data_IF_818768160767
#
_entry.id   IF_818768160767
#
_cell.length_a   1.000
_cell.length_b   1.000
_cell.length_c   1.000
_cell.angle_alpha   90.00
_cell.angle_beta   90.00
_cell.angle_gamma   90.00
#
_symmetry.space_group_name_H-M   'P 1'
#
loop_
_entity.id
_entity.type
_entity.pdbx_description
1 polymer ?
#
# COMPACT_ATOMS: atom_id res chain seq x y z
N UNK A 1 -10.64 -18.92 -6.02
CA UNK A 1 -10.54 -17.18 -5.10
C UNK A 1 -11.07 -16.41 -6.22
N UNK A 2 -10.15 -16.69 -7.19
CA UNK A 2 -9.85 -15.30 -8.38
C UNK A 2 -11.30 -15.03 -8.93
N UNK A 3 -12.02 -16.54 -9.25
CA UNK A 3 -13.52 -16.41 -9.79
C UNK A 3 -14.55 -15.72 -8.86
N UNK A 4 -13.93 -15.89 -7.66
CA UNK A 4 -15.65 -15.18 -6.71
C UNK A 4 -15.21 -13.53 -6.78
N UNK A 5 -13.65 -13.44 -6.33
CA UNK A 5 -13.51 -11.83 -6.92
C UNK A 5 -13.42 -11.19 -8.13
N UNK A 6 -13.73 -11.99 -9.36
CA UNK A 6 -14.20 -10.92 -9.89
C UNK A 6 -15.61 -11.26 -10.87
N UNK A 7 -16.64 -12.22 -9.92
CA UNK A 7 -17.91 -12.13 -9.41
C UNK A 7 -18.34 -10.94 -9.36
N UNK A 8 -17.25 -10.49 -7.50
CA UNK A 8 -17.60 -9.59 -7.25
C UNK A 8 -17.19 -8.00 -7.83
N UNK A 9 -16.19 -7.94 -8.19
CA UNK A 9 -16.05 -6.83 -9.45
C UNK A 9 -16.93 -6.57 -10.66
N UNK A 10 -17.41 -7.31 -11.16
CA UNK A 10 -18.54 -7.15 -12.02
C UNK A 10 -19.71 -7.06 -11.29
N UNK A 11 -20.30 -7.26 -10.02
CA UNK A 11 -21.67 -6.73 -9.61
C UNK A 11 -21.59 -5.17 -8.75
N UNK A 12 -20.11 -5.08 -8.54
CA UNK A 12 -19.73 -3.42 -7.67
C UNK A 12 -19.87 -2.90 -8.84
N UNK A 13 -19.19 -3.12 -10.47
CA UNK A 13 -19.58 -2.10 -11.74
C UNK A 13 -20.66 -2.17 -11.82
N UNK A 14 -21.37 -3.05 -12.24
CA UNK A 14 -23.03 -3.04 -12.55
C UNK A 14 -24.06 -2.00 -11.87
N UNK A 15 -23.02 -2.14 -10.48
CA UNK A 15 -23.93 -0.96 -9.27
C UNK A 15 -23.42 0.52 -9.64
N UNK A 16 -23.10 0.67 -10.42
CA UNK A 16 -22.08 2.01 -10.76
C UNK A 16 -20.97 2.36 -9.82
N UNK A 17 -20.04 1.49 -9.21
CA UNK A 17 -19.06 2.22 -8.88
C UNK A 17 -17.28 2.22 -9.96
N UNK A 18 -17.10 3.30 -9.78
CA UNK A 18 -16.39 4.22 -10.81
C UNK A 18 -14.93 3.14 -10.21
N UNK A 19 -14.30 2.60 -9.34
CA UNK A 19 -13.10 1.87 -8.87
C UNK A 19 -13.19 1.17 -7.78
N UNK A 20 -11.97 0.50 -7.38
CA UNK A 20 -12.32 -0.45 -6.28
C UNK A 20 -10.60 -0.52 -5.43
N UNK A 21 -10.43 -0.42 -4.76
CA UNK A 21 -9.30 -0.22 -3.50
C UNK A 21 -9.52 -1.17 -3.31
N UNK A 22 -8.06 -2.15 -3.07
CA UNK A 22 -7.88 -3.29 -2.93
C UNK A 22 -7.21 -3.50 -1.17
N UNK A 23 -7.75 -3.72 -0.17
CA UNK A 23 -7.08 -3.89 1.16
C UNK A 23 -6.17 -5.07 1.52
N UNK A 24 -4.66 -5.16 1.93
CA UNK A 24 -4.56 -5.97 2.27
C UNK A 24 -4.18 -7.26 1.23
N UNK A 25 -3.97 -6.70 0.09
CA UNK A 25 -3.76 -7.65 -0.92
C UNK A 25 -2.30 -7.47 -1.49
N UNK A 26 -1.26 -7.11 -0.73
CA UNK A 26 -0.06 -7.18 -1.31
C UNK A 26 0.73 -8.01 -0.23
N UNK A 27 0.17 -9.24 0.48
CA UNK A 27 0.56 -10.13 1.33
C UNK A 27 -0.29 -11.14 1.67
N UNK A 28 -0.30 -12.34 1.77
CA UNK A 28 -0.62 -13.38 2.38
C UNK A 28 0.26 -14.39 3.53
N UNK A 29 -0.89 -14.97 4.22
CA UNK A 29 0.14 -15.86 5.08
C UNK A 29 -0.37 -17.29 5.15
N UNK A 30 -0.87 -17.50 3.76
CA UNK A 30 -1.39 -18.86 3.27
C UNK A 30 -0.43 -19.95 2.92
N UNK A 31 -0.62 -21.44 4.18
CA UNK A 31 0.62 -22.66 3.85
C UNK A 31 -0.32 -23.11 3.13
N UNK A 32 -1.24 -23.33 2.50
CA UNK A 32 -2.73 -24.18 1.70
C UNK A 32 -1.73 -24.56 0.63
N UNK A 33 -2.23 -26.07 0.54
CA UNK A 33 -1.34 -26.81 -0.62
C UNK A 33 -1.10 -26.45 -1.91
N UNK A 34 -2.40 -25.42 -1.82
CA UNK A 34 -1.99 -24.60 -3.56
C UNK A 34 -0.91 -23.62 -3.33
N UNK A 35 -0.84 -22.58 -1.95
CA UNK A 35 -0.05 -21.48 -2.07
C UNK A 35 1.45 -22.18 -1.56
N UNK A 36 1.73 -23.33 -1.15
CA UNK A 36 3.33 -24.03 -0.97
C UNK A 36 3.64 -24.61 -2.28
N UNK A 37 2.52 -25.38 -3.02
CA UNK A 37 2.87 -25.33 -4.72
C UNK A 37 3.59 -24.22 -5.46
N UNK A 38 2.67 -23.06 -5.28
CA UNK A 38 2.85 -22.07 -6.17
C UNK A 38 4.78 -21.61 -5.83
N UNK A 39 4.67 -21.43 -4.20
CA UNK A 39 5.86 -20.84 -3.78
C UNK A 39 7.04 -22.17 -4.15
N UNK A 40 6.63 -23.64 -4.06
CA UNK A 40 7.95 -24.52 -4.73
C UNK A 40 8.37 -24.16 -6.43
N UNK A 41 6.86 -23.58 -6.70
CA UNK A 41 7.63 -23.93 -8.51
C UNK A 41 8.45 -22.17 -8.71
N UNK A 42 8.06 -21.35 -7.92
CA UNK A 42 8.99 -20.10 -7.83
C UNK A 42 10.23 -20.44 -7.62
N UNK A 43 10.46 -21.17 -6.46
CA UNK A 43 12.28 -21.50 -5.78
C UNK A 43 12.33 -22.47 -6.93
N UNK A 44 12.10 -23.31 -7.73
CA UNK A 44 12.37 -23.97 -8.22
C UNK A 44 12.99 -22.90 -9.85
N UNK A 45 12.50 -22.11 -10.06
CA UNK A 45 12.84 -20.76 -11.08
C UNK A 45 13.91 -20.27 -10.67
N UNK A 46 13.80 -20.34 -9.83
CA UNK A 46 14.86 -19.05 -8.61
C UNK A 46 16.40 -19.70 -8.59
N UNK A 47 16.25 -20.71 -8.41
CA UNK A 47 17.52 -21.06 -7.63
C UNK A 47 17.77 -22.55 -8.48
N UNK A 48 18.84 -23.21 -8.46
CA UNK A 48 19.64 -24.39 -8.41
C UNK A 48 19.53 -24.73 -7.59
N UNK A 49 19.08 -26.29 -7.54
CA UNK A 49 19.56 -27.48 -6.05
C UNK A 49 20.44 -27.49 -4.93
N UNK A 50 21.81 -27.02 -5.77
CA UNK A 50 22.70 -26.59 -4.90
C UNK A 50 22.56 -25.28 -4.29
N UNK A 51 21.77 -23.79 -4.95
CA UNK A 51 21.59 -22.77 -3.95
C UNK A 51 20.22 -23.18 -3.11
N UNK A 52 19.42 -23.88 -3.67
CA UNK A 52 18.32 -24.15 -2.64
C UNK A 52 19.15 -24.80 -1.13
N UNK A 53 19.78 -25.69 -1.21
CA UNK A 53 20.31 -26.87 0.13
C UNK A 53 21.37 -25.75 0.13
N UNK A 54 22.29 -24.80 -0.22
CA UNK A 54 23.27 -23.74 0.53
C UNK A 54 23.01 -22.57 1.32
N UNK A 55 22.15 -21.86 0.55
CA UNK A 55 21.03 -20.69 0.54
C UNK A 55 20.04 -20.47 1.55
N UNK A 56 19.26 -21.78 1.58
CA UNK A 56 17.69 -21.91 2.24
C UNK A 56 17.77 -23.48 2.79
N UNK A 57 18.79 -24.43 2.62
CA UNK A 57 18.91 -25.56 4.04
C UNK A 57 18.00 -26.41 3.17
N UNK A 58 17.14 -26.76 1.88
CA UNK A 58 16.76 -27.22 1.24
C UNK A 58 17.44 -28.24 0.69
N UNK A 59 17.09 -29.63 0.67
CA UNK A 59 17.81 -30.46 0.29
C UNK A 59 17.35 -31.17 -0.69
N UNK A 60 15.87 -31.30 -0.22
CA UNK A 60 14.78 -31.94 -1.61
C UNK A 60 13.83 -30.93 -1.55
N UNK A 61 13.35 -29.90 -2.26
CA UNK A 61 12.04 -29.14 -2.56
C UNK A 61 11.03 -29.65 -2.82
N UNK A 62 10.75 -31.01 -3.17
CA UNK A 62 9.39 -31.58 -3.55
C UNK A 62 9.26 -32.22 -1.80
N UNK A 63 9.61 -32.85 -1.22
CA UNK A 63 9.56 -33.22 -0.21
C UNK A 63 9.40 -32.05 1.46
N UNK A 64 10.35 -31.26 1.17
CA UNK A 64 10.01 -29.76 1.96
C UNK A 64 8.70 -29.43 2.81
N UNK A 65 8.21 -29.20 3.85
CA UNK A 65 7.55 -29.15 4.42
C UNK A 65 6.97 -27.88 4.41
N UNK A 66 8.04 -26.92 4.77
CA UNK A 66 7.63 -25.32 5.04
C UNK A 66 7.64 -25.26 6.22
N UNK A 67 7.33 -26.15 7.21
CA UNK A 67 6.99 -25.61 8.70
C UNK A 67 7.67 -24.79 9.46
N UNK A 68 9.12 -24.66 9.36
CA UNK A 68 9.64 -23.26 9.72
C UNK A 68 9.03 -21.79 9.26
N UNK A 69 8.26 -21.67 8.50
CA UNK A 69 7.63 -20.95 7.68
C UNK A 69 6.65 -20.35 8.67
N UNK A 70 6.52 -18.79 9.35
CA UNK A 70 5.90 -18.09 10.32
C UNK A 70 5.34 -17.12 9.80
N UNK A 71 4.06 -16.87 10.09
CA UNK A 71 3.04 -15.92 9.82
C UNK A 71 3.57 -14.77 10.45
N UNK A 72 3.51 -13.44 10.15
CA UNK A 72 3.84 -12.33 10.94
C UNK A 72 5.41 -12.18 11.88
N UNK A 73 6.36 -12.34 11.53
CA UNK A 73 7.60 -12.84 11.45
C UNK A 73 7.96 -11.36 11.44
N UNK A 74 9.03 -10.87 12.75
CA UNK A 74 10.23 -9.63 12.70
C UNK A 74 10.83 -10.12 11.98
N UNK A 75 11.18 -9.31 10.86
CA UNK A 75 12.20 -9.20 9.64
C UNK A 75 13.71 -9.16 10.29
N UNK A 76 13.82 -8.94 11.73
CA UNK A 76 15.13 -8.66 12.52
C UNK A 76 15.67 -10.15 12.96
N UNK A 77 14.46 -10.88 12.59
CA UNK A 77 14.42 -12.40 13.05
C UNK A 77 14.73 -13.01 11.60
N UNK A 78 14.51 -12.58 10.74
CA UNK A 78 14.21 -13.38 9.44
C UNK A 78 15.04 -14.12 9.16
N UNK A 79 14.86 -15.36 8.22
CA UNK A 79 15.94 -16.35 7.76
C UNK A 79 15.90 -15.86 5.97
N UNK A 80 16.54 -16.15 5.13
CA UNK A 80 16.62 -16.10 3.89
C UNK A 80 15.31 -16.54 3.34
N UNK A 81 15.10 -17.72 3.66
CA UNK A 81 13.99 -18.62 3.18
C UNK A 81 12.36 -18.07 3.55
N UNK A 82 12.43 -17.23 4.51
CA UNK A 82 11.12 -16.36 4.89
C UNK A 82 11.12 -14.97 3.97
N UNK A 83 12.33 -14.60 3.67
CA UNK A 83 12.68 -13.25 2.40
C UNK A 83 11.96 -13.68 1.06
N UNK A 84 12.00 -14.75 0.73
CA UNK A 84 12.18 -15.58 -0.43
C UNK A 84 10.18 -15.51 -0.80
N UNK A 85 9.74 -16.47 0.60
CA UNK A 85 8.67 -16.09 1.05
C UNK A 85 7.71 -15.15 0.96
N UNK A 86 7.79 -13.91 1.39
CA UNK A 86 7.76 -12.42 1.39
C UNK A 86 7.68 -12.03 -0.24
N UNK A 87 8.70 -12.23 -0.94
CA UNK A 87 9.24 -11.80 -1.79
C UNK A 87 7.63 -12.62 -3.35
N UNK A 88 7.52 -13.82 -2.48
CA UNK A 88 6.91 -14.72 -3.72
C UNK A 88 5.26 -14.18 -3.32
N UNK A 89 5.30 -13.91 -2.20
CA UNK A 89 3.65 -13.50 -1.58
C UNK A 89 3.02 -12.37 -2.74
N UNK A 90 4.23 -11.02 -2.57
CA UNK A 90 4.16 -9.87 -3.34
C UNK A 90 3.52 -10.49 -4.42
N UNK A 91 4.80 -10.88 -5.46
CA UNK A 91 4.20 -11.41 -6.73
C UNK A 91 3.30 -12.19 -7.11
N UNK A 92 2.92 -13.27 -6.20
CA UNK A 92 1.57 -13.62 -6.38
C UNK A 92 0.31 -13.03 -6.13
N UNK A 93 0.39 -12.19 -5.33
CA UNK A 93 -0.91 -11.21 -4.85
C UNK A 93 -1.23 -10.02 -5.94
N UNK A 94 0.00 -9.67 -6.22
CA UNK A 94 0.41 -8.95 -7.91
C UNK A 94 -0.45 -9.40 -9.15
N UNK A 95 0.00 -10.68 -9.16
CA UNK A 95 -0.47 -11.28 -10.08
C UNK A 95 -2.25 -11.34 -9.98
N UNK A 96 -3.01 -11.62 -9.11
CA UNK A 96 -4.14 -11.85 -8.52
C UNK A 96 -5.21 -10.54 -8.66
N UNK A 97 -4.35 -9.32 -8.17
CA UNK A 97 -4.67 -7.78 -8.28
C UNK A 97 -4.57 -7.66 -10.18
N UNK A 98 -4.01 -7.91 -10.44
CA UNK A 98 -3.41 -7.71 -12.20
C UNK A 98 -4.58 -8.27 -12.95
N UNK A 99 -5.03 -9.18 -12.70
CA UNK A 99 -6.16 -10.89 -13.19
C UNK A 99 -7.57 -10.02 -13.24
N UNK A 100 -7.50 -9.85 -11.71
CA UNK A 100 -8.89 -9.63 -11.20
C UNK A 100 -9.34 -7.66 -11.58
N UNK A 101 -8.60 -7.08 -11.06
CA UNK A 101 -8.85 -6.07 -10.70
C UNK A 101 -8.65 -5.00 -12.19
N UNK A 102 -6.94 -5.42 -12.30
CA UNK A 102 -7.13 -4.54 -14.07
C UNK A 102 -7.25 -5.15 -15.00
N UNK A 103 -6.90 -6.33 -15.36
CA UNK A 103 -7.36 -7.01 -16.90
C UNK A 103 -8.88 -7.48 -16.71
N UNK A 104 -9.25 -8.24 -15.85
CA UNK A 104 -10.64 -8.15 -15.96
C UNK A 104 -11.74 -7.17 -15.62
N UNK A 105 -11.44 -6.13 -14.69
CA UNK A 105 -12.13 -4.81 -13.86
C UNK A 105 -12.18 -4.15 -15.27
N UNK A 106 -10.92 -3.80 -16.09
CA UNK A 106 -10.95 -2.95 -17.55
C UNK A 106 -11.68 -3.44 -19.11
N UNK A 107 -11.90 -4.88 -18.45
CA UNK A 107 -12.48 -5.38 -19.95
C UNK A 107 -13.69 -5.16 -19.47
N UNK A 108 -14.41 -5.02 -18.37
CA UNK A 108 -16.28 -4.57 -17.96
C UNK A 108 -16.24 -3.18 -17.74
N UNK A 109 -15.01 -2.46 -17.57
CA UNK A 109 -15.20 -1.11 -17.38
C UNK A 109 -14.14 -0.32 -17.75
N UNK A 110 -13.63 -0.01 -19.27
CA UNK A 110 -12.08 0.24 -19.37
C UNK A 110 -11.81 1.77 -18.97
N UNK A 111 -12.29 2.21 -17.79
CA UNK A 111 -12.26 3.50 -17.27
C UNK A 111 -12.23 3.59 -15.86
N UNK A 112 -12.50 1.88 -15.37
CA UNK A 112 -12.49 1.54 -13.86
C UNK A 112 -11.03 1.82 -13.22
N UNK A 113 -11.16 2.87 -11.77
CA UNK A 113 -10.02 3.26 -11.35
C UNK A 113 -9.57 2.00 -10.30
N UNK A 114 -8.52 1.83 -9.84
CA UNK A 114 -7.44 0.78 -9.76
C UNK A 114 -6.84 1.35 -8.59
N UNK A 115 -6.75 1.09 -6.95
CA UNK A 115 -5.43 1.03 -6.26
C UNK A 115 -5.38 -0.09 -5.31
N UNK A 116 -4.35 -0.18 -4.97
CA UNK A 116 -3.78 -0.64 -4.00
C UNK A 116 -4.38 -0.25 -2.41
N UNK A 117 -4.71 -0.32 -1.57
CA UNK A 117 -4.53 -0.02 0.04
C UNK A 117 -3.39 -0.33 0.55
N UNK A 118 -1.80 0.57 0.67
CA UNK A 118 -1.27 0.61 1.15
C UNK A 118 -0.83 0.78 2.91
N UNK A 119 -0.16 0.43 3.35
CA UNK A 119 -0.13 0.98 4.79
C UNK A 119 1.35 0.98 5.22
N UNK A 120 2.10 2.35 4.79
CA UNK A 120 2.84 2.86 5.08
C UNK A 120 2.11 3.38 6.26
N UNK A 121 3.01 3.04 7.72
CA UNK A 121 2.58 3.82 8.74
C UNK A 121 3.88 5.09 8.35
N UNK A 122 4.98 4.85 9.65
CA UNK A 122 5.69 5.61 9.78
C UNK A 122 7.22 5.14 9.20
N UNK A 123 8.22 5.95 9.41
CA UNK A 123 9.53 5.31 9.27
C UNK A 123 10.21 3.84 10.24
N UNK A 124 9.22 3.65 11.62
CA UNK A 124 9.03 2.85 12.17
C UNK A 124 8.78 1.65 11.81
N UNK A 125 8.20 1.70 10.45
CA UNK A 125 7.82 0.24 9.37
C UNK A 125 8.99 -0.29 9.15
N UNK A 126 10.37 0.48 8.66
CA UNK A 126 11.47 0.20 8.62
C UNK A 126 12.13 -0.86 9.36
N UNK A 127 11.50 -0.72 10.27
CA UNK A 127 12.14 -1.32 11.84
C UNK A 127 11.42 -2.61 12.53
N UNK A 128 10.20 -2.73 11.56
CA UNK A 128 9.62 -4.46 12.05
C UNK A 128 8.15 -4.80 11.25
N UNK A 129 7.51 -4.49 10.60
CA UNK A 129 6.60 -4.61 9.93
C UNK A 129 6.42 -5.35 8.79
N UNK A 130 6.49 -6.42 8.45
CA UNK A 130 6.24 -6.92 6.98
C UNK A 130 5.54 -6.58 6.11
N UNK A 131 4.44 -5.71 6.56
CA UNK A 131 3.98 -4.67 5.56
C UNK A 131 3.96 -3.93 4.93
N UNK A 132 5.29 -3.26 5.29
CA UNK A 132 6.36 -2.32 5.11
C UNK A 132 6.80 -2.42 3.77
N UNK A 133 7.21 -3.70 3.42
CA UNK A 133 7.79 -4.62 2.56
C UNK A 133 7.18 -4.34 1.14
N UNK A 134 7.12 -3.17 0.73
CA UNK A 134 6.42 -3.20 -0.81
C UNK A 134 6.90 -2.53 -1.45
N UNK A 135 7.36 -3.58 -2.81
CA UNK A 135 8.20 -3.01 -3.82
C UNK A 135 7.45 -1.96 -4.41
N UNK A 136 7.64 -0.84 -4.54
CA UNK A 136 6.86 0.15 -5.50
C UNK A 136 6.71 -0.09 -6.88
N UNK A 137 8.15 -0.51 -7.40
CA UNK A 137 8.37 -0.87 -8.49
C UNK A 137 7.56 -2.46 -9.07
N UNK A 138 6.96 -2.87 -8.31
CA UNK A 138 5.92 -4.15 -8.60
C UNK A 138 4.58 -3.57 -8.18
N UNK A 139 4.28 -2.65 -7.49
CA UNK A 139 2.50 -2.02 -7.39
C UNK A 139 2.55 -1.13 -8.00
N UNK A 140 3.43 0.14 -8.02
CA UNK A 140 3.29 0.87 -8.55
C UNK A 140 2.70 1.11 -9.57
N UNK A 141 2.59 0.34 -10.75
CA UNK A 141 3.03 0.52 -12.53
C UNK A 141 1.45 0.17 -13.00
N UNK A 142 0.48 -0.31 -12.35
CA UNK A 142 -1.15 -0.68 -12.98
C UNK A 142 -1.75 0.03 -12.23
N UNK A 143 -1.68 0.68 -11.04
CA UNK A 143 -2.52 1.26 -10.24
C UNK A 143 -2.87 2.86 -11.01
N UNK A 144 -4.24 3.37 -10.52
CA UNK A 144 -4.63 4.72 -11.31
C UNK A 144 -3.43 6.03 -10.42
N UNK A 145 -3.68 5.48 -8.61
CA UNK A 145 -3.16 6.67 -7.71
C UNK A 145 -2.96 5.49 -6.71
N UNK A 146 -2.05 6.19 -5.77
CA UNK A 146 -1.79 5.54 -4.48
C UNK A 146 -2.42 6.08 -3.55
N UNK A 147 -2.67 4.57 -2.87
CA UNK A 147 -3.61 4.75 -1.44
C UNK A 147 -2.95 4.09 -0.08
N UNK A 148 -2.55 5.35 0.77
CA UNK A 148 -1.85 5.05 1.81
C UNK A 148 -2.37 5.33 3.19
N UNK A 149 -2.15 4.41 4.32
CA UNK A 149 -2.80 4.73 5.27
C UNK A 149 -1.66 4.98 6.28
N UNK A 150 -2.21 6.67 6.49
CA UNK A 150 -1.19 7.20 7.61
C UNK A 150 -1.03 6.52 9.02
N UNK A 151 -1.26 5.41 9.52
CA UNK A 151 -1.64 5.09 10.64
C UNK A 151 -1.13 6.12 11.75
N UNK A 152 -0.26 6.88 11.36
CA UNK A 152 0.92 7.16 12.43
C UNK A 152 1.26 8.71 11.94
N UNK A 153 0.93 9.20 10.51
CA UNK A 153 1.09 10.16 10.26
C UNK A 153 0.77 11.21 10.97
N UNK A 154 1.49 12.50 11.24
CA UNK A 154 1.42 13.58 12.31
C UNK A 154 1.90 12.91 13.91
N UNK A 155 2.26 12.00 14.16
CA UNK A 155 2.26 11.05 15.60
C UNK A 155 3.21 11.97 16.20
N UNK A 156 4.60 12.51 15.62
CA UNK A 156 5.45 13.22 15.92
C UNK A 156 5.54 14.72 15.16
N UNK A 157 4.29 15.66 15.12
CA UNK A 157 3.82 16.67 14.97
C UNK A 157 3.36 17.03 16.63
N UNK A 158 4.50 17.99 16.50
CA UNK A 158 4.12 19.16 17.96
C UNK A 158 4.11 19.96 17.20
N UNK A 159 2.96 21.00 17.13
CA UNK A 159 2.62 22.02 16.72
C UNK A 159 3.28 23.14 17.98
N UNK A 160 2.92 23.33 19.32
CA UNK A 160 3.51 24.22 20.15
C UNK A 160 4.97 24.06 20.08
N UNK A 161 5.74 23.21 20.04
CA UNK A 161 7.43 22.88 19.57
C UNK A 161 7.55 23.05 18.28
N UNK A 162 6.49 23.57 17.32
CA UNK A 162 7.25 23.84 15.78
C UNK A 162 7.32 22.65 15.01
N UNK A 163 6.87 21.52 15.39
CA UNK A 163 7.30 20.38 14.83
C UNK A 163 6.40 19.79 13.78
N UNK A 164 6.61 20.07 12.51
CA UNK A 164 5.56 19.60 11.04
C UNK A 164 6.52 18.53 10.27
N UNK A 165 5.70 18.06 9.52
CA UNK A 165 6.72 18.02 8.19
C UNK A 165 6.37 15.56 8.34
N UNK A 166 5.71 15.57 9.30
CA UNK A 166 5.53 14.29 9.29
C UNK A 166 4.86 12.96 8.33
N UNK A 167 3.53 14.08 7.91
CA UNK A 167 2.63 13.91 6.79
C UNK A 167 3.78 14.23 5.34
N UNK A 168 4.30 15.53 5.18
CA UNK A 168 5.03 15.53 4.26
C UNK A 168 6.36 14.86 4.00
N UNK A 169 7.08 14.44 4.90
CA UNK A 169 7.93 13.04 4.28
C UNK A 169 7.18 12.26 4.10
N UNK A 170 6.13 11.29 4.43
CA UNK A 170 5.48 10.81 3.38
C UNK A 170 4.58 10.90 2.11
N UNK A 171 4.20 12.08 2.17
CA UNK A 171 3.89 12.37 0.85
C UNK A 171 5.10 12.58 -0.51
N UNK A 172 5.96 12.94 0.33
CA UNK A 172 7.48 13.34 -0.83
C UNK A 172 7.71 11.69 -1.07
N UNK A 173 7.65 10.88 -0.23
CA UNK A 173 8.16 8.71 -0.34
C UNK A 173 7.71 8.73 -1.68
N UNK A 174 6.01 9.03 -1.40
CA UNK A 174 5.07 8.26 -1.71
C UNK A 174 5.07 8.68 -3.61
N UNK A 175 5.26 9.92 -3.73
CA UNK A 175 5.19 10.91 -4.91
C UNK A 175 6.39 10.43 -5.60
N UNK A 176 8.04 10.05 -4.98
CA UNK A 176 9.06 9.57 -5.83
C UNK A 176 9.03 7.77 -5.64
N UNK A 177 8.71 6.79 -5.01
CA UNK A 177 8.11 5.69 -5.04
C UNK A 177 6.99 5.56 -6.50
N UNK A 178 6.32 6.71 -6.63
CA UNK A 178 5.23 6.11 -7.89
C UNK A 178 5.18 7.30 -8.64
N UNK A 179 6.23 7.80 -9.34
CA UNK A 179 6.54 8.79 -10.52
C UNK A 179 5.30 9.87 -10.39
N UNK A 180 5.09 10.21 -9.35
CA UNK A 180 4.35 11.01 -9.44
C UNK A 180 2.85 10.94 -9.40
N UNK A 181 1.93 9.69 -9.69
CA UNK A 181 0.82 9.50 -9.69
C UNK A 181 0.14 10.23 -8.70
N UNK A 182 -1.37 10.48 -8.93
CA UNK A 182 -1.72 10.99 -7.65
C UNK A 182 -1.86 10.28 -6.46
N UNK A 183 -2.20 10.67 -5.36
CA UNK A 183 -2.39 9.69 -4.26
C UNK A 183 -2.76 10.69 -3.25
N UNK A 184 -3.34 9.79 -2.28
CA UNK A 184 -4.28 10.15 -1.03
C UNK A 184 -3.45 9.01 0.23
N UNK A 185 -3.63 10.14 1.40
CA UNK A 185 -2.99 9.54 2.53
C UNK A 185 -4.22 9.60 3.32
N UNK A 186 -4.62 8.66 4.14
CA UNK A 186 -5.68 8.33 5.08
C UNK A 186 -5.33 8.82 6.49
N UNK A 187 -6.38 9.14 7.43
CA UNK A 187 -5.80 9.29 8.73
C UNK A 187 -6.86 8.87 9.70
N UNK A 188 -6.98 8.09 11.14
CA UNK A 188 -7.94 7.83 11.95
C UNK A 188 -8.30 8.60 13.09
N UNK A 189 -7.28 9.81 13.02
CA UNK A 189 -7.74 10.39 14.34
C UNK A 189 -7.68 11.85 14.06
N UNK A 190 -8.54 12.74 14.96
CA UNK A 190 -9.69 14.09 14.77
C UNK A 190 -8.57 15.07 14.34
N UNK A 191 -7.85 15.12 15.42
CA UNK A 191 -7.26 16.84 15.67
C UNK A 191 -5.94 16.61 14.88
N UNK A 192 -5.17 15.54 14.96
CA UNK A 192 -4.22 15.34 14.49
C UNK A 192 -4.73 15.54 12.09
N UNK A 193 -5.60 15.10 12.09
CA UNK A 193 -6.36 14.86 10.55
C UNK A 193 -6.34 16.49 9.89
N UNK A 194 -6.42 17.20 10.96
CA UNK A 194 -6.71 18.70 10.40
C UNK A 194 -5.18 18.94 9.81
N UNK A 195 -3.71 18.87 10.23
CA UNK A 195 -2.83 19.07 9.83
C UNK A 195 -2.08 18.56 8.87
N UNK A 196 -2.51 17.04 8.77
CA UNK A 196 -2.47 15.66 7.74
C UNK A 196 -3.06 16.36 6.34
N UNK A 197 -4.21 16.73 6.44
CA UNK A 197 -4.96 17.70 5.20
C UNK A 197 -4.03 19.10 4.96
N UNK A 198 -3.76 19.79 5.52
CA UNK A 198 -2.97 20.83 5.14
C UNK A 198 -1.51 19.96 4.75
N UNK A 199 -0.85 19.84 5.16
CA UNK A 199 0.35 18.86 4.84
C UNK A 199 0.57 17.97 3.44
N UNK A 200 -1.13 17.39 3.38
CA UNK A 200 -1.04 16.64 1.98
C UNK A 200 -1.37 17.74 0.82
N UNK A 201 -2.46 19.05 0.85
CA UNK A 201 -2.47 19.57 -0.01
C UNK A 201 -1.06 19.73 -0.29
N UNK A 202 -0.67 20.76 0.76
CA UNK A 202 0.59 21.48 0.10
C UNK A 202 1.78 20.68 -0.86
N UNK A 203 1.60 19.24 -0.47
CA UNK A 203 2.94 18.30 -1.37
C UNK A 203 1.84 17.63 -2.66
N UNK A 204 0.85 18.22 -2.67
CA UNK A 204 -0.02 17.82 -4.24
C UNK A 204 -0.80 16.45 -4.14
N UNK A 205 -0.83 15.91 -2.59
CA UNK A 205 -1.72 14.84 -2.63
C UNK A 205 -2.89 15.13 -2.33
N UNK A 206 -4.33 14.17 -2.52
CA UNK A 206 -5.73 14.32 -2.20
C UNK A 206 -5.61 14.14 -0.66
N UNK A 207 -6.17 14.54 0.09
CA UNK A 207 -6.06 14.29 1.72
C UNK A 207 -7.58 13.59 1.39
N UNK A 208 -7.84 12.12 2.45
CA UNK A 208 -8.91 11.23 2.44
C UNK A 208 -9.14 11.90 3.74
N UNK A 209 -10.15 12.52 3.83
CA UNK A 209 -10.98 12.78 5.45
C UNK A 209 -11.57 11.36 5.95
N UNK A 210 -11.04 10.69 6.86
CA UNK A 210 -11.46 9.87 7.29
C UNK A 210 -12.35 9.49 8.75
N UNK A 211 -11.99 8.74 9.07
CA UNK A 211 -12.27 8.00 10.25
C UNK A 211 -12.90 8.84 11.38
N UNK A 212 -12.78 9.93 11.31
CA UNK A 212 -13.87 10.66 12.70
C UNK A 212 -14.82 10.09 12.48
N UNK A 213 -15.21 9.55 13.68
CA UNK A 213 -16.55 8.64 13.85
C UNK A 213 -17.62 9.32 13.27
N UNK A 214 -18.14 8.81 12.19
CA UNK A 214 -19.21 9.39 11.31
C UNK A 214 -20.03 9.76 12.60
N UNK A 215 -20.73 9.69 13.36
CA UNK A 215 -21.33 10.21 14.59
C UNK A 215 -20.83 11.25 15.33
N UNK A 216 -20.02 11.57 14.89
CA UNK A 216 -19.64 13.44 15.47
C UNK A 216 -19.83 14.40 14.34
N UNK A 217 -20.80 15.02 14.54
CA UNK A 217 -20.87 16.11 13.72
C UNK A 217 -19.99 17.40 13.83
N UNK A 218 -19.67 17.54 15.02
CA UNK A 218 -18.85 18.86 14.92
C UNK A 218 -17.21 18.47 13.92
N UNK A 219 -16.79 16.71 14.41
CA UNK A 219 -15.96 16.50 13.68
C UNK A 219 -15.74 16.49 11.97
N UNK A 220 -17.20 16.66 11.68
CA UNK A 220 -18.00 16.41 9.96
C UNK A 220 -17.82 17.91 9.53
N UNK A 221 -18.35 18.80 10.32
CA UNK A 221 -18.06 20.25 9.83
C UNK A 221 -16.84 20.70 9.53
N UNK A 222 -16.12 20.40 10.82
CA UNK A 222 -14.33 20.76 10.43
C UNK A 222 -14.00 20.16 9.13
N UNK A 223 -14.22 19.11 8.90
CA UNK A 223 -13.94 18.54 7.49
C UNK A 223 -14.45 19.16 6.38
N UNK A 224 -15.80 19.23 6.10
CA UNK A 224 -16.57 19.46 5.69
C UNK A 224 -15.96 21.31 5.10
N UNK A 225 -15.34 22.31 6.12
CA UNK A 225 -14.70 23.60 6.01
C UNK A 225 -13.42 23.00 5.08
N UNK A 226 -12.23 22.55 5.90
CA UNK A 226 -11.25 22.00 5.02
C UNK A 226 -11.02 22.18 3.13
N UNK A 227 -11.81 21.00 3.39
CA UNK A 227 -12.56 20.82 1.86
C UNK A 227 -13.27 21.68 1.44
N UNK A 228 -14.01 22.73 1.41
CA UNK A 228 -14.51 23.60 0.88
C UNK A 228 -13.25 24.67 0.87
N UNK A 229 -12.46 24.63 1.50
CA UNK A 229 -11.13 25.55 1.39
C UNK A 229 -10.70 25.26 0.23
N UNK A 230 -10.54 24.01 0.54
CA UNK A 230 -9.54 23.41 -0.29
C UNK A 230 -9.95 23.60 -1.94
N UNK A 231 -11.56 23.20 -2.36
CA UNK A 231 -12.18 23.36 -3.35
C UNK A 231 -12.04 24.70 -3.97
N UNK A 232 -12.60 25.51 -3.01
CA UNK A 232 -12.21 26.99 -3.47
C UNK A 232 -11.20 27.44 -3.97
N UNK A 233 -9.83 26.57 -3.28
CA UNK A 233 -8.81 27.26 -3.88
C UNK A 233 -7.96 26.56 -4.70
N UNK A 234 -8.34 25.32 -5.35
CA UNK A 234 -8.11 24.28 -6.24
C UNK A 234 -6.95 24.89 -7.37
N UNK A 235 -7.35 25.83 -7.60
CA UNK A 235 -6.46 26.77 -8.49
C UNK A 235 -4.91 26.78 -8.16
N UNK A 236 -4.94 27.05 -6.37
CA UNK A 236 -3.44 27.48 -6.01
C UNK A 236 -2.80 26.03 -5.47
N UNK A 237 -3.55 24.63 -5.74
CA UNK A 237 -3.27 23.56 -5.38
C UNK A 237 -2.49 22.72 -6.81
N UNK A 238 -3.56 22.92 -7.72
CA UNK A 238 -3.16 22.40 -9.17
C UNK A 238 -1.82 22.29 -9.57
N UNK A 239 -0.95 21.52 -10.12
CA UNK A 239 0.16 21.42 -10.82
C UNK A 239 1.34 21.84 -10.04
N UNK A 240 1.46 22.11 -8.88
CA UNK A 240 2.45 21.98 -7.86
C UNK A 240 3.49 21.15 -7.93
N UNK A 241 4.96 21.01 -8.75
CA UNK A 241 5.76 20.12 -8.46
C UNK A 241 6.49 20.48 -7.63
N UNK A 242 7.36 19.86 -6.75
CA UNK A 242 8.40 20.06 -5.84
C UNK A 242 9.54 20.82 -5.94
N UNK A 243 9.61 21.93 -4.96
CA UNK A 243 10.77 22.57 -5.39
C UNK A 243 12.42 22.22 -4.69
N UNK A 244 12.92 20.87 -5.19
CA UNK A 244 13.27 19.84 -4.08
C UNK A 244 15.25 20.29 -4.27
N UNK A 245 16.02 20.49 -3.69
CA UNK A 245 17.49 20.97 -3.79
C UNK A 245 18.34 19.73 -3.20
N UNK A 246 17.74 18.94 -2.78
CA UNK A 246 17.93 17.65 -1.88
C UNK A 246 17.41 16.32 -2.74
N UNK A 247 17.60 15.54 -2.59
CA UNK A 247 17.23 14.00 -2.60
C UNK A 247 17.83 13.39 -1.86
N UNK A 248 16.50 12.32 -1.19
CA UNK A 248 16.54 11.11 -0.08
C UNK A 248 17.00 9.68 -0.75
N UNK A 249 17.66 9.09 -1.37
CA UNK A 249 17.95 7.78 -1.12
C UNK A 249 17.35 6.92 -0.20
N UNK A 250 16.32 6.06 -0.10
CA UNK A 250 16.05 5.22 1.11
C UNK A 250 15.77 3.58 0.37
#
# INVERSE_FOLDING_TARGET
WQTVLKAWVKRGIERGVDGFVANYFYRHDCHCKYCLSGFKQYLAKRFTKQELNDRLGIANLDSHRFDELVCWHNPKETTPLRLEMLRWSQISNKEVFDEVFVRHGRRLKPDLLVAQWNHLGNFSQISGDERCLLPADLWGKDEDYAWYSTGNAATYTDLPNGILGDATLQARYIRGAFNDKPFTIGKYEGVRTRVAIAELAANGGSPMGFYARFRDPAAREVFARYYQFLDHHDDLFRGNSPHAEALLLF
#
